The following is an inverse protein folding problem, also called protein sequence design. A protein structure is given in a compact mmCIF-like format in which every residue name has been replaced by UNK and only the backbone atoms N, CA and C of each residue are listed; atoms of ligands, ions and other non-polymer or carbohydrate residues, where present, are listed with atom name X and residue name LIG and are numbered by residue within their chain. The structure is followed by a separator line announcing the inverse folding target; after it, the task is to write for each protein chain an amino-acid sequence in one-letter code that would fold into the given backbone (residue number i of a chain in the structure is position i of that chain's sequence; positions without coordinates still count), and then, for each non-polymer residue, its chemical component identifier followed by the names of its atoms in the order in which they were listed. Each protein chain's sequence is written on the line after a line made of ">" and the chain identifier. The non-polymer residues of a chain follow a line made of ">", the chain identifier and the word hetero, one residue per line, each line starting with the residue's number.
data_IF_849926046615
#
_entry.id   IF_849926046615
#
_cell.length_a   1.000
_cell.length_b   1.000
_cell.length_c   1.000
_cell.angle_alpha   90.00
_cell.angle_beta   90.00
_cell.angle_gamma   90.00
#
_symmetry.space_group_name_H-M   'P 1'
#
loop_
_entity.id
_entity.type
_entity.pdbx_description
1 polymer ?
#
# COMPACT_ATOMS: atom_id res chain seq x y z
N UNK A 1 -3.64 -15.46 5.51
CA UNK A 1 -4.40 -14.79 4.74
C UNK A 1 -5.23 -15.56 3.49
N UNK A 2 -4.41 -15.63 2.74
CA UNK A 2 -4.55 -17.21 2.19
C UNK A 2 -5.17 -18.50 2.71
N UNK A 3 -4.73 -18.99 3.13
CA UNK A 3 -5.00 -20.29 4.41
C UNK A 3 -6.34 -19.73 5.12
N UNK A 4 -6.62 -18.88 5.19
CA UNK A 4 -7.81 -18.15 5.95
C UNK A 4 -9.15 -17.67 4.73
N UNK A 5 -8.88 -17.26 4.05
CA UNK A 5 -9.95 -17.16 3.08
C UNK A 5 -10.29 -17.89 2.33
N UNK A 6 -9.00 -19.40 1.81
CA UNK A 6 -9.83 -20.26 1.28
C UNK A 6 -10.64 -21.59 1.20
N UNK A 7 -10.47 -21.74 2.99
CA UNK A 7 -11.53 -22.61 3.04
C UNK A 7 -12.86 -22.30 3.35
N UNK A 8 -12.95 -20.59 3.93
CA UNK A 8 -14.32 -19.76 4.14
C UNK A 8 -14.88 -19.55 2.29
N UNK A 9 -14.05 -19.38 1.27
CA UNK A 9 -14.57 -19.29 0.03
C UNK A 9 -15.08 -21.04 -0.78
N UNK A 10 -14.32 -22.20 0.00
CA UNK A 10 -14.94 -23.12 -0.46
C UNK A 10 -16.19 -23.67 0.29
N UNK A 11 -16.62 -23.30 1.50
CA UNK A 11 -17.55 -23.41 2.31
C UNK A 11 -18.88 -22.27 1.74
N UNK A 12 -18.35 -21.48 1.33
CA UNK A 12 -19.30 -20.70 0.74
C UNK A 12 -19.92 -21.50 -0.82
N UNK A 13 -19.45 -22.07 -1.94
CA UNK A 13 -19.33 -22.58 -2.70
C UNK A 13 -20.24 -23.48 -2.50
N UNK A 14 -20.09 -24.79 -0.63
CA UNK A 14 -20.68 -25.76 -1.00
C UNK A 14 -22.09 -24.73 -0.69
N UNK A 15 -21.97 -23.94 -0.01
CA UNK A 15 -23.52 -23.45 0.59
C UNK A 15 -24.26 -22.92 -0.74
N UNK A 16 -23.74 -21.97 -2.07
CA UNK A 16 -24.35 -21.77 -2.41
C UNK A 16 -25.10 -23.08 -4.05
N UNK A 17 -24.26 -24.43 -3.72
CA UNK A 17 -24.65 -25.53 -4.52
C UNK A 17 -26.20 -25.76 -3.76
N UNK A 18 -26.16 -25.61 -2.57
CA UNK A 18 -27.88 -25.93 -1.66
C UNK A 18 -28.92 -24.78 -1.86
N UNK A 19 -28.07 -23.50 -1.87
CA UNK A 19 -28.77 -22.78 -1.86
C UNK A 19 -29.66 -21.90 -3.56
N UNK A 20 -31.24 -22.05 -3.42
CA UNK A 20 -31.99 -21.44 -4.08
C UNK A 20 -32.36 -19.67 -4.06
N UNK A 21 -31.76 -19.60 -5.02
CA UNK A 21 -32.06 -18.02 -5.18
C UNK A 21 -33.31 -17.32 -5.47
N UNK A 22 -33.40 -16.21 -4.56
CA UNK A 22 -35.50 -15.85 -4.61
C UNK A 22 -35.70 -15.54 -5.85
N UNK A 23 -35.05 -14.92 -6.49
CA UNK A 23 -35.13 -14.02 -7.85
C UNK A 23 -33.97 -14.41 -8.99
N UNK A 24 -33.89 -13.91 -10.28
CA UNK A 24 -32.41 -13.65 -11.04
C UNK A 24 -31.84 -12.01 -10.32
N UNK A 25 -32.79 -11.57 -9.72
CA UNK A 25 -31.60 -10.31 -9.35
C UNK A 25 -30.70 -10.26 -8.47
N UNK A 26 -31.31 -11.48 -7.21
CA UNK A 26 -30.42 -11.83 -6.48
C UNK A 26 -29.34 -12.80 -6.77
N UNK A 27 -28.97 -13.71 -7.57
CA UNK A 27 -28.77 -14.30 -8.40
C UNK A 27 -26.97 -13.37 -8.87
N UNK A 28 -27.99 -12.66 -10.00
CA UNK A 28 -27.17 -11.44 -10.75
C UNK A 28 -25.88 -10.91 -9.10
N UNK A 29 -26.92 -9.99 -8.56
CA UNK A 29 -25.95 -9.34 -7.29
C UNK A 29 -24.91 -10.26 -6.70
N UNK A 30 -25.20 -11.45 -6.64
CA UNK A 30 -24.01 -12.66 -6.03
C UNK A 30 -23.28 -12.50 -6.70
N UNK A 31 -23.43 -12.91 -8.15
CA UNK A 31 -21.87 -13.19 -9.37
C UNK A 31 -21.67 -11.89 -9.52
N UNK A 32 -22.07 -10.90 -10.12
CA UNK A 32 -21.57 -9.12 -9.65
C UNK A 32 -20.42 -8.72 -8.90
N UNK A 33 -21.05 -8.83 -7.70
CA UNK A 33 -20.83 -8.12 -6.36
C UNK A 33 -20.27 -9.01 -5.25
N UNK A 34 -21.26 -9.77 -4.83
CA UNK A 34 -20.90 -10.30 -3.53
C UNK A 34 -19.85 -11.95 -3.57
N UNK A 35 -19.53 -12.68 -4.79
CA UNK A 35 -18.52 -13.73 -5.06
C UNK A 35 -17.41 -12.62 -5.65
N UNK A 36 -17.36 -11.81 -6.95
CA UNK A 36 -16.12 -11.10 -7.24
C UNK A 36 -15.08 -10.55 -6.02
N UNK A 37 -15.81 -9.84 -4.48
CA UNK A 37 -15.55 -8.94 -3.51
C UNK A 37 -14.64 -10.19 -2.97
N UNK A 38 -15.06 -10.99 -2.86
CA UNK A 38 -14.36 -12.22 -1.77
C UNK A 38 -13.03 -13.14 -2.99
N UNK A 39 -13.47 -13.23 -3.98
CA UNK A 39 -12.46 -13.76 -5.07
C UNK A 39 -11.44 -12.56 -5.23
N UNK A 40 -11.81 -11.81 -5.33
CA UNK A 40 -10.82 -10.59 -5.33
C UNK A 40 -9.70 -10.67 -4.70
N UNK A 41 -10.02 -10.91 -3.28
CA UNK A 41 -9.10 -10.90 -2.09
C UNK A 41 -8.06 -12.10 -2.22
N UNK A 42 -8.47 -13.34 -2.69
CA UNK A 42 -7.80 -14.52 -2.99
C UNK A 42 -6.82 -14.60 -3.94
N UNK A 43 -7.41 -13.53 -5.18
CA UNK A 43 -6.34 -13.10 -5.76
C UNK A 43 -5.44 -12.71 -5.69
N UNK A 44 -5.79 -11.27 -4.92
CA UNK A 44 -4.90 -10.56 -5.12
C UNK A 44 -3.59 -10.88 -3.85
N UNK A 45 -4.15 -11.44 -2.81
CA UNK A 45 -3.08 -12.09 -1.72
C UNK A 45 -2.00 -13.26 -2.19
N UNK A 46 -2.68 -13.79 -3.43
CA UNK A 46 -1.63 -14.85 -3.90
C UNK A 46 -1.12 -14.31 -5.43
N UNK A 47 -1.90 -13.30 -5.55
CA UNK A 47 -0.51 -12.32 -6.47
C UNK A 47 0.47 -12.03 -5.93
N UNK A 48 0.33 -10.96 -4.53
CA UNK A 48 1.43 -10.72 -3.41
C UNK A 48 2.09 -11.53 -3.19
N UNK A 49 1.57 -12.39 -3.09
CA UNK A 49 2.63 -13.79 -2.62
C UNK A 49 3.26 -14.41 -3.44
N UNK A 50 2.57 -14.66 -4.86
CA UNK A 50 3.95 -14.82 -5.63
C UNK A 50 4.76 -13.87 -6.45
N UNK A 51 4.43 -12.12 -6.46
CA UNK A 51 5.13 -10.94 -6.47
C UNK A 51 6.33 -11.17 -5.17
N UNK A 52 6.22 -11.87 -4.20
CA UNK A 52 7.28 -11.22 -3.12
C UNK A 52 8.08 -12.98 -3.16
N UNK A 53 7.36 -13.87 -3.72
CA UNK A 53 8.54 -15.30 -3.59
C UNK A 53 9.72 -14.99 -5.12
N UNK A 54 8.80 -14.17 -6.11
CA UNK A 54 9.81 -14.44 -7.45
C UNK A 54 10.41 -13.03 -7.18
N UNK A 55 10.23 -12.05 -6.39
CA UNK A 55 11.17 -10.98 -5.99
C UNK A 55 13.03 -11.39 -6.60
N UNK A 56 13.34 -10.72 -7.16
CA UNK A 56 14.84 -10.84 -7.72
C UNK A 56 15.39 -9.98 -6.48
N UNK A 57 17.01 -10.94 -6.32
CA UNK A 57 17.62 -10.25 -5.51
C UNK A 57 18.48 -9.39 -6.57
N UNK A 58 18.78 -7.75 -5.93
CA UNK A 58 19.34 -7.16 -7.39
C UNK A 58 19.37 -5.82 -7.06
N UNK A 59 19.87 -5.12 -7.83
CA UNK A 59 19.97 -3.47 -7.36
C UNK A 59 18.63 -2.80 -7.26
N UNK A 60 18.23 -1.44 -7.04
CA UNK A 60 17.06 -0.90 -6.49
C UNK A 60 16.64 -0.74 -7.99
N UNK A 61 17.37 -0.43 -9.62
CA UNK A 61 16.49 -0.40 -10.37
C UNK A 61 16.39 -1.77 -11.12
N UNK A 62 16.92 -2.82 -10.58
CA UNK A 62 16.40 -4.31 -10.87
C UNK A 62 15.02 -4.51 -10.43
N UNK A 63 14.51 -3.77 -8.85
CA UNK A 63 13.65 -4.09 -8.54
C UNK A 63 12.51 -3.02 -8.86
N UNK A 64 12.71 -2.04 -9.46
CA UNK A 64 12.09 -0.63 -10.08
C UNK A 64 11.42 -1.58 -11.17
N UNK A 65 12.15 -2.09 -11.95
CA UNK A 65 11.86 -2.90 -13.14
C UNK A 65 11.48 -3.66 -13.23
N UNK A 66 11.19 -5.12 -12.24
CA UNK A 66 10.22 -6.17 -11.70
C UNK A 66 8.92 -5.78 -11.30
N UNK A 67 8.96 -4.66 -10.58
CA UNK A 67 7.52 -3.72 -10.64
C UNK A 67 6.92 -3.54 -11.41
N UNK A 68 7.53 -2.50 -12.57
CA UNK A 68 7.01 -1.76 -13.50
C UNK A 68 6.32 -2.70 -14.19
N UNK A 69 7.33 -3.96 -14.87
CA UNK A 69 7.03 -5.28 -15.69
C UNK A 69 5.38 -6.20 -14.70
N UNK A 70 5.37 -5.70 -13.90
CA UNK A 70 3.17 -6.17 -13.26
C UNK A 70 2.84 -4.86 -13.48
N UNK A 71 3.39 -3.87 -13.16
CA UNK A 71 2.06 -2.65 -13.86
C UNK A 71 1.79 -2.73 -15.32
N UNK A 72 2.69 -3.17 -15.78
CA UNK A 72 2.53 -3.46 -17.94
C UNK A 72 1.06 -4.12 -17.96
N UNK A 73 1.72 -5.72 -17.24
CA UNK A 73 0.48 -6.81 -17.23
C UNK A 73 -0.64 -6.78 -17.06
N UNK A 74 -0.71 -5.62 -15.66
CA UNK A 74 -2.02 -4.84 -14.96
C UNK A 74 -2.71 -4.70 -16.24
N UNK A 75 -2.12 -3.45 -17.04
CA UNK A 75 -2.37 -2.33 -18.21
C UNK A 75 -2.81 -3.14 -19.06
N UNK A 76 -2.06 -4.13 -19.78
CA UNK A 76 -2.59 -5.06 -20.99
C UNK A 76 -3.85 -5.46 -20.55
N UNK A 77 -3.93 -6.39 -19.41
CA UNK A 77 -5.14 -7.27 -18.87
C UNK A 77 -6.33 -6.36 -19.00
N UNK A 78 -6.00 -4.69 -18.43
CA UNK A 78 -7.61 -3.87 -18.29
C UNK A 78 -7.54 -3.66 -19.99
N UNK A 79 -7.35 -3.03 -20.84
CA UNK A 79 -6.71 -2.70 -22.08
C UNK A 79 -7.57 -4.06 -22.62
N UNK A 80 -7.15 -5.17 -22.88
CA UNK A 80 -7.49 -6.06 -23.12
C UNK A 80 -9.44 -6.25 -23.08
N UNK A 81 -9.37 -5.84 -22.03
CA UNK A 81 -11.17 -5.89 -21.50
C UNK A 81 -11.94 -5.06 -20.99
N UNK A 82 -11.27 -3.63 -21.74
CA UNK A 82 -12.01 -2.15 -21.92
C UNK A 82 -13.16 -2.00 -21.94
N UNK A 83 -14.06 -2.65 -22.88
CA UNK A 83 -15.60 -2.64 -23.15
C UNK A 83 -16.34 -3.04 -21.47
N UNK A 84 -15.88 -4.15 -21.27
CA UNK A 84 -16.33 -4.94 -19.76
C UNK A 84 -15.90 -3.81 -18.95
N UNK A 85 -14.61 -3.34 -18.36
CA UNK A 85 -14.40 -2.60 -17.26
C UNK A 85 -15.59 -1.17 -17.64
N UNK A 86 -15.59 -0.44 -18.64
CA UNK A 86 -16.42 0.66 -19.00
C UNK A 86 -17.81 0.09 -18.38
N UNK A 87 -18.52 -0.93 -18.83
CA UNK A 87 -20.01 -1.66 -18.12
C UNK A 87 -19.72 -1.84 -17.01
N UNK A 88 -18.77 -2.17 -16.21
CA UNK A 88 -18.95 -2.34 -14.76
C UNK A 88 -18.83 -1.49 -13.74
N UNK A 89 -18.18 -0.83 -14.06
CA UNK A 89 -18.07 0.76 -13.52
C UNK A 89 -18.61 1.56 -13.91
N UNK A 90 -19.38 1.88 -14.71
CA UNK A 90 -20.55 2.62 -15.12
C UNK A 90 -21.97 1.80 -14.26
N UNK A 91 -21.46 0.89 -13.82
CA UNK A 91 -22.94 0.70 -13.20
C UNK A 91 -23.90 0.37 -14.03
N UNK A 92 -23.80 0.17 -15.16
CA UNK A 92 -24.54 -0.84 -16.48
C UNK A 92 -25.13 -1.68 -15.63
N UNK A 93 -26.45 -2.17 -16.11
CA UNK A 93 -27.16 -3.31 -15.76
C UNK A 93 -27.77 -4.46 -17.13
N UNK A 94 -27.79 -3.60 -18.46
CA UNK A 94 -28.38 -4.16 -19.49
C UNK A 94 -27.80 -5.15 -20.39
N UNK A 95 -26.68 -5.86 -19.60
CA UNK A 95 -25.91 -7.04 -19.85
C UNK A 95 -25.85 -7.62 -18.91
N UNK A 96 -26.92 -7.45 -17.54
CA UNK A 96 -26.58 -8.40 -16.55
C UNK A 96 -26.97 -10.06 -16.58
N UNK A 97 -27.75 -9.98 -17.43
CA UNK A 97 -28.49 -11.42 -17.49
C UNK A 97 -28.05 -12.20 -18.40
N UNK A 98 -26.66 -11.77 -19.25
CA UNK A 98 -25.73 -12.44 -20.12
C UNK A 98 -24.23 -12.71 -19.32
N UNK A 99 -23.59 -11.57 -18.42
CA UNK A 99 -22.54 -12.16 -17.70
C UNK A 99 -22.31 -12.52 -16.46
N UNK A 100 -23.92 -12.44 -15.41
CA UNK A 100 -24.21 -12.84 -14.30
C UNK A 100 -25.38 -13.62 -13.58
N UNK A 101 -26.03 -13.95 -14.75
CA UNK A 101 -26.97 -15.25 -14.52
C UNK A 101 -26.63 -16.41 -15.42
N UNK A 102 -26.58 -17.82 -14.57
CA UNK A 102 -26.32 -18.94 -14.58
C UNK A 102 -26.49 -19.19 -15.78
N UNK A 103 -26.62 -20.02 -17.03
CA UNK A 103 -27.06 -20.96 -17.89
C UNK A 103 -27.30 -19.69 -19.21
N UNK A 104 -27.17 -18.96 -18.67
CA UNK A 104 -27.76 -17.62 -20.17
C UNK A 104 -26.73 -16.83 -20.83
N UNK A 105 -25.41 -17.63 -21.08
CA UNK A 105 -24.29 -16.86 -21.18
C UNK A 105 -24.18 -16.82 -23.11
N UNK A 106 -24.30 -15.71 -23.36
CA UNK A 106 -24.15 -15.80 -25.15
C UNK A 106 -22.52 -15.60 -25.18
N UNK A 107 -22.07 -16.56 -25.79
CA UNK A 107 -20.65 -17.17 -26.75
C UNK A 107 -20.32 -15.45 -27.30
N UNK A 108 -20.99 -14.87 -28.22
CA UNK A 108 -20.61 -13.87 -28.74
C UNK A 108 -20.12 -12.49 -27.58
N UNK A 109 -20.85 -12.23 -26.64
CA UNK A 109 -19.71 -11.96 -25.53
C UNK A 109 -19.10 -11.74 -24.44
N UNK A 110 -19.57 -13.52 -24.25
CA UNK A 110 -18.09 -13.83 -22.85
C UNK A 110 -17.18 -14.53 -23.84
N UNK A 111 -16.47 -14.23 -25.11
CA UNK A 111 -15.14 -14.41 -25.44
C UNK A 111 -14.16 -14.91 -24.33
N UNK A 112 -13.51 -15.40 -24.13
CA UNK A 112 -12.11 -15.84 -23.84
C UNK A 112 -12.70 -16.05 -21.83
N UNK A 113 -14.08 -16.33 -21.48
CA UNK A 113 -14.65 -16.76 -19.79
C UNK A 113 -14.15 -17.98 -19.67
N UNK A 114 -13.80 -18.83 -20.57
CA UNK A 114 -12.78 -20.16 -19.61
C UNK A 114 -14.11 -21.16 -18.96
N UNK A 115 -15.62 -20.95 -19.56
CA UNK A 115 -16.66 -21.68 -19.16
C UNK A 115 -16.76 -23.06 -18.76
N UNK A 116 -15.49 -24.06 -19.89
CA UNK A 116 -15.24 -24.74 -20.11
C UNK A 116 -15.28 -26.14 -19.17
N UNK A 117 -14.38 -25.59 -18.34
CA UNK A 117 -14.10 -26.34 -16.78
C UNK A 117 -14.59 -26.19 -15.70
N UNK A 118 -15.33 -24.56 -15.80
CA UNK A 118 -15.90 -23.90 -14.18
C UNK A 118 -16.92 -24.55 -13.95
N UNK A 119 -16.88 -24.94 -12.76
CA UNK A 119 -18.19 -25.16 -11.89
C UNK A 119 -19.31 -24.37 -12.35
N UNK A 120 -20.43 -24.98 -13.32
CA UNK A 120 -21.32 -24.65 -13.45
C UNK A 120 -22.63 -23.77 -12.33
N UNK A 121 -22.45 -24.49 -11.39
CA UNK A 121 -23.51 -23.76 -9.97
C UNK A 121 -23.11 -22.50 -9.60
N UNK A 122 -21.34 -22.86 -9.32
CA UNK A 122 -20.64 -21.81 -8.65
C UNK A 122 -20.26 -20.79 -10.10
N UNK A 123 -20.12 -20.55 -11.03
CA UNK A 123 -19.59 -19.43 -11.94
C UNK A 123 -20.52 -18.79 -13.06
N UNK A 124 -20.07 -17.54 -13.53
CA UNK A 124 -20.62 -17.33 -14.67
C UNK A 124 -19.58 -17.31 -15.56
N UNK A 125 -19.78 -16.33 -16.96
CA UNK A 125 -18.90 -16.13 -17.90
C UNK A 125 -17.86 -14.88 -17.46
N UNK A 126 -18.53 -14.27 -16.35
CA UNK A 126 -18.16 -13.10 -16.24
C UNK A 126 -18.05 -12.28 -14.42
N UNK A 127 -18.00 -13.62 -13.56
CA UNK A 127 -17.75 -12.82 -12.36
C UNK A 127 -16.54 -13.04 -11.84
N UNK A 128 -15.12 -14.64 -12.31
CA UNK A 128 -13.90 -14.55 -12.06
C UNK A 128 -13.36 -12.80 -13.03
N UNK A 129 -14.03 -12.30 -14.12
CA UNK A 129 -13.34 -11.00 -14.29
C UNK A 129 -13.09 -10.05 -13.53
N UNK A 130 -14.21 -9.95 -13.03
CA UNK A 130 -14.85 -8.68 -12.20
C UNK A 130 -13.97 -8.77 -10.89
N UNK A 131 -13.47 -10.21 -10.50
CA UNK A 131 -12.78 -10.69 -9.16
C UNK A 131 -11.38 -10.13 -9.63
N UNK A 132 -11.04 -10.67 -10.38
CA UNK A 132 -9.74 -10.17 -11.10
C UNK A 132 -9.13 -8.65 -11.08
N UNK A 133 -10.25 -7.76 -12.13
CA UNK A 133 -10.35 -6.42 -11.73
C UNK A 133 -10.27 -5.64 -10.50
N UNK A 134 -10.76 -6.68 -9.73
CA UNK A 134 -10.74 -5.65 -8.45
C UNK A 134 -9.73 -6.09 -7.90
N UNK A 135 -9.04 -7.15 -8.05
CA UNK A 135 -7.66 -7.60 -7.57
C UNK A 135 -6.22 -6.73 -8.18
N UNK A 136 -6.67 -6.18 -9.26
CA UNK A 136 -5.61 -5.90 -9.61
C UNK A 136 -5.50 -4.44 -9.27
N UNK A 137 -6.94 -3.53 -8.92
CA UNK A 137 -7.18 -2.42 -8.62
C UNK A 137 -6.23 -2.37 -7.02
N UNK A 138 -6.69 -3.25 -6.31
CA UNK A 138 -5.90 -3.32 -4.77
C UNK A 138 -4.32 -3.79 -5.06
N UNK A 139 -3.84 -4.42 -6.40
CA UNK A 139 -2.26 -4.66 -6.48
C UNK A 139 -1.69 -3.55 -7.25
N UNK A 140 -1.86 -2.23 -7.56
CA UNK A 140 -1.23 -1.44 -8.13
C UNK A 140 -1.15 -0.52 -7.14
N UNK A 141 -2.13 -0.14 -6.30
CA UNK A 141 -2.09 0.89 -5.19
C UNK A 141 -0.49 -0.21 -4.03
N UNK A 142 -0.42 -1.46 -3.91
CA UNK A 142 0.78 -1.99 -3.32
C UNK A 142 2.02 -2.09 -4.43
N UNK A 143 2.14 -1.99 -5.65
CA UNK A 143 2.98 -1.69 -6.35
C UNK A 143 3.74 -0.27 -6.35
N UNK A 144 2.68 0.48 -6.49
CA UNK A 144 2.85 2.05 -6.31
C UNK A 144 3.33 2.38 -5.03
N UNK A 145 2.82 1.52 -3.79
CA UNK A 145 3.57 1.99 -2.68
C UNK A 145 5.06 1.33 -2.45
N UNK A 146 5.10 0.09 -3.15
CA UNK A 146 6.95 -0.58 -2.92
C UNK A 146 7.67 0.14 -3.85
N UNK A 147 6.83 0.99 -4.56
CA UNK A 147 7.60 1.77 -5.94
C UNK A 147 8.52 3.27 -5.38
N UNK A 148 7.33 3.93 -4.20
CA UNK A 148 7.49 4.83 -3.78
C UNK A 148 8.43 4.90 -2.52
N UNK A 149 8.40 3.45 -1.94
CA UNK A 149 9.38 3.41 -0.58
C UNK A 149 10.98 3.06 -1.12
N UNK A 150 11.07 2.51 -2.34
CA UNK A 150 12.49 2.42 -3.38
C UNK A 150 13.04 3.48 -3.38
N UNK A 151 11.99 5.23 -4.21
CA UNK A 151 12.26 6.42 -4.91
C UNK A 151 12.75 6.96 -3.09
N UNK A 152 12.07 6.78 -2.11
CA UNK A 152 12.29 7.20 -0.82
C UNK A 152 13.53 6.88 -0.30
N UNK A 153 13.98 5.84 -0.78
CA UNK A 153 15.51 4.94 -0.25
C UNK A 153 16.18 6.13 -0.99
N UNK A 154 16.46 5.58 -2.27
CA UNK A 154 17.61 6.46 -2.92
C UNK A 154 17.71 8.21 -2.53
N UNK A 155 16.46 8.88 -2.50
CA UNK A 155 16.73 10.07 -2.51
C UNK A 155 17.39 10.33 -0.90
N UNK A 156 17.12 9.62 0.22
CA UNK A 156 18.14 9.43 1.62
C UNK A 156 19.57 8.96 1.13
N UNK A 157 19.75 7.69 0.41
CA UNK A 157 21.00 7.20 0.24
C UNK A 157 21.95 8.68 -0.61
N UNK A 158 21.43 9.22 -1.45
CA UNK A 158 21.72 10.31 -2.93
C UNK A 158 21.91 11.28 -1.37
N UNK A 159 21.45 11.61 -0.02
CA UNK A 159 21.54 12.89 0.38
C UNK A 159 22.91 12.29 1.64
N UNK A 160 22.91 11.40 1.79
CA UNK A 160 24.05 10.78 2.61
C UNK A 160 25.17 10.62 1.83
N UNK A 161 25.24 10.28 0.99
CA UNK A 161 26.65 10.51 -0.45
C UNK A 161 27.28 11.92 -0.27
N UNK A 162 26.29 13.13 -0.27
CA UNK A 162 26.75 14.20 -0.56
C UNK A 162 27.54 14.96 0.53
N UNK A 163 27.35 14.04 1.61
CA UNK A 163 27.46 14.35 3.02
C UNK A 163 29.17 13.09 3.10
N UNK A 164 29.46 14.47 3.96
CA UNK A 164 30.86 14.07 4.40
C UNK A 164 30.61 12.52 5.05
N UNK A 165 31.41 11.60 5.31
CA UNK A 165 31.00 10.00 5.64
C UNK A 165 31.10 10.48 7.32
N UNK A 166 29.81 11.02 7.79
CA UNK A 166 29.67 11.60 9.06
C UNK A 166 29.86 10.13 10.34
N UNK A 167 30.77 9.96 11.21
CA UNK A 167 30.68 8.80 12.08
C UNK A 167 29.35 8.58 12.74
N UNK A 168 28.66 10.20 13.41
CA UNK A 168 27.37 9.88 14.24
C UNK A 168 26.29 9.07 13.68
N UNK A 169 25.77 8.12 14.41
CA UNK A 169 24.38 7.61 14.26
C UNK A 169 23.59 7.69 15.45
N UNK A 170 22.39 8.26 14.97
CA UNK A 170 21.62 8.68 16.33
C UNK A 170 21.30 7.65 16.91
N UNK A 171 21.16 7.53 18.38
CA UNK A 171 20.91 6.10 18.96
C UNK A 171 19.38 6.39 19.87
N UNK A 172 19.05 7.88 20.44
CA UNK A 172 17.87 8.05 20.53
C UNK A 172 16.55 7.72 19.99
N UNK A 173 15.52 8.03 20.35
CA UNK A 173 14.42 7.74 19.58
C UNK A 173 13.76 8.60 18.50
N UNK A 174 13.19 7.85 17.18
CA UNK A 174 12.53 8.69 16.53
C UNK A 174 11.58 9.94 16.71
N UNK A 175 11.16 10.18 17.84
CA UNK A 175 9.88 11.31 18.55
C UNK A 175 11.53 11.82 18.73
N UNK A 176 11.80 11.46 19.43
CA UNK A 176 12.95 12.57 19.98
C UNK A 176 13.77 13.32 18.63
N UNK A 177 14.27 12.61 17.69
CA UNK A 177 14.75 13.53 16.65
C UNK A 177 13.92 14.20 15.47
N UNK A 178 12.71 14.04 15.60
CA UNK A 178 11.63 14.96 15.13
C UNK A 178 11.37 15.97 16.12
N UNK A 179 11.82 16.23 17.42
CA UNK A 179 11.27 16.51 18.52
C UNK A 179 12.31 18.04 18.08
N UNK A 180 13.72 17.55 17.77
CA UNK A 180 15.05 18.55 17.74
C UNK A 180 14.51 19.09 16.49
N UNK A 181 14.35 18.37 15.38
CA UNK A 181 13.82 19.10 13.97
C UNK A 181 12.93 20.00 14.00
N UNK A 182 11.66 20.10 14.79
CA UNK A 182 10.73 20.91 14.92
C UNK A 182 11.24 21.74 15.54
N UNK A 183 11.80 21.90 17.40
CA UNK A 183 12.57 22.78 17.77
C UNK A 183 13.41 23.51 16.79
N UNK A 184 14.36 22.97 15.85
CA UNK A 184 15.32 23.99 15.37
C UNK A 184 14.50 24.79 14.12
N UNK A 185 13.55 24.38 13.60
CA UNK A 185 12.66 24.73 12.81
C UNK A 185 12.02 25.93 13.44
N UNK A 186 11.10 25.95 14.62
CA UNK A 186 10.37 26.96 15.14
C UNK A 186 11.71 27.84 15.92
N UNK A 187 12.95 28.03 15.96
CA UNK A 187 14.00 28.71 16.70
C UNK A 187 13.78 29.88 15.55
N UNK A 188 14.10 29.17 13.93
CA UNK A 188 14.18 30.13 12.70
C UNK A 188 15.49 30.21 12.58
N UNK A 189 16.52 29.56 13.14
CA UNK A 189 17.84 29.63 13.49
C UNK A 189 19.02 28.98 12.16
N UNK A 190 18.37 28.72 11.23
CA UNK A 190 18.66 28.45 10.20
C UNK A 190 18.32 29.27 8.92
N UNK A 191 19.78 29.89 7.78
CA UNK A 191 19.49 30.44 6.71
C UNK A 191 18.58 31.51 7.17
N UNK A 192 18.72 32.14 7.81
CA UNK A 192 17.71 33.94 8.34
C UNK A 192 16.29 33.39 8.58
N UNK A 193 15.93 32.45 8.91
CA UNK A 193 14.80 31.67 9.25
C UNK A 193 14.13 31.34 8.38
N UNK A 194 14.78 31.14 7.16
CA UNK A 194 14.01 30.60 5.67
C UNK A 194 14.47 29.47 5.06
N UNK A 195 14.95 28.32 6.12
CA UNK A 195 15.21 26.95 6.03
C UNK A 195 13.55 26.33 6.29
N UNK A 196 13.12 25.21 5.38
CA UNK A 196 12.07 24.47 5.48
C UNK A 196 12.05 23.51 6.17
N UNK A 197 10.94 23.27 6.93
CA UNK A 197 10.93 21.99 7.80
C UNK A 197 11.55 20.51 6.98
N UNK A 198 11.09 20.15 6.03
CA UNK A 198 11.17 19.10 5.04
C UNK A 198 13.52 19.28 4.83
N UNK A 199 13.33 20.28 4.33
CA UNK A 199 15.07 20.13 4.22
C UNK A 199 16.12 20.08 5.90
N UNK A 200 15.29 20.80 6.80
CA UNK A 200 15.57 20.43 7.72
C UNK A 200 15.72 18.74 8.43
N UNK A 201 14.71 18.36 8.40
CA UNK A 201 14.52 16.89 8.56
C UNK A 201 15.04 15.84 7.61
N UNK A 202 15.04 16.14 6.57
CA UNK A 202 16.17 15.27 5.43
C UNK A 202 17.91 15.40 5.93
N UNK A 203 18.22 16.51 6.48
CA UNK A 203 19.42 16.91 6.79
C UNK A 203 19.55 15.98 7.93
N UNK A 204 18.92 16.49 8.99
CA UNK A 204 18.76 15.21 10.30
C UNK A 204 18.98 13.77 9.75
N UNK A 205 17.67 13.30 8.91
CA UNK A 205 17.98 11.85 8.48
C UNK A 205 19.49 11.43 7.91
N UNK A 206 19.92 12.03 7.41
CA UNK A 206 21.14 12.08 6.23
C UNK A 206 22.35 12.08 7.61
N UNK A 207 22.73 12.93 8.32
CA UNK A 207 23.79 13.61 8.69
C UNK A 207 23.70 12.29 10.17
N UNK A 208 22.14 11.43 11.01
CA UNK A 208 22.04 10.91 12.10
C UNK A 208 22.22 9.44 11.42
N UNK A 209 22.02 9.04 9.95
CA UNK A 209 21.95 7.84 9.59
C UNK A 209 20.47 7.10 10.41
N UNK A 210 19.60 7.61 10.25
CA UNK A 210 18.04 7.82 10.86
C UNK A 210 16.93 7.92 9.69
N UNK A 211 15.61 6.75 9.77
CA UNK A 211 14.43 7.43 9.09
C UNK A 211 13.29 7.69 10.06
N UNK A 212 13.01 8.97 9.54
CA UNK A 212 11.95 9.56 10.14
C UNK A 212 10.69 9.19 10.39
N UNK A 213 10.44 9.05 8.97
CA UNK A 213 9.41 8.08 8.44
C UNK A 213 8.14 9.29 8.13
N UNK A 214 6.69 9.49 8.61
CA UNK A 214 5.94 10.44 8.64
C UNK A 214 6.47 10.87 9.66
N UNK A 215 7.10 12.12 9.99
CA UNK A 215 7.61 12.98 10.74
C UNK A 215 6.82 14.41 10.83
N UNK A 216 5.45 14.65 10.24
CA UNK A 216 4.61 15.59 10.40
C UNK A 216 3.04 15.28 11.01
N UNK A 217 2.95 13.65 10.94
CA UNK A 217 2.34 12.92 11.56
C UNK A 217 2.63 12.32 13.20
N UNK A 218 3.96 12.24 13.00
CA UNK A 218 4.25 11.90 14.42
C UNK A 218 4.50 13.33 15.26
N UNK A 219 4.75 14.79 14.47
CA UNK A 219 5.07 16.08 15.25
C UNK A 219 3.22 16.61 15.62
N UNK A 220 2.02 15.77 15.05
CA UNK A 220 0.97 16.01 15.57
C UNK A 220 0.85 15.38 16.74
N UNK A 221 1.38 14.29 16.86
CA UNK A 221 0.67 13.35 17.75
C UNK A 221 2.12 13.90 18.97
N UNK A 222 3.22 14.30 19.07
CA UNK A 222 3.58 15.56 20.01
C UNK A 222 2.55 16.51 20.63
N UNK A 223 2.20 17.03 19.75
CA UNK A 223 1.51 18.86 19.83
C UNK A 223 0.42 18.33 20.65
N UNK A 224 -0.72 17.09 20.95
CA UNK A 224 -1.48 16.65 20.93
C UNK A 224 -1.28 15.97 22.90
N UNK A 225 0.15 15.83 23.11
CA UNK A 225 0.04 15.19 24.55
C UNK A 225 -0.04 15.99 25.24
N UNK A 226 -0.59 15.76 26.92
CA UNK A 226 -1.49 16.88 27.79
C UNK A 226 -0.15 17.09 28.63
N UNK A 227 0.98 16.14 28.95
CA UNK A 227 2.02 16.55 29.43
C UNK A 227 3.35 15.77 28.58
N UNK A 228 4.64 16.14 28.88
CA UNK A 228 5.64 16.10 28.42
C UNK A 228 6.17 16.32 26.67
N UNK A 229 5.41 17.32 26.34
CA UNK A 229 5.33 17.60 24.90
C UNK A 229 7.11 17.89 24.01
N UNK A 230 7.38 18.09 25.13
CA UNK A 230 9.68 18.55 24.71
C UNK A 230 10.05 17.45 26.06
N UNK A 231 10.32 16.78 25.70
CA UNK A 231 10.64 15.89 26.82
C UNK A 231 11.87 15.69 26.71
N UNK A 232 12.31 15.77 24.91
CA UNK A 232 13.53 15.59 24.58
C UNK A 232 14.24 16.82 25.35
N UNK A 233 13.91 17.97 24.35
CA UNK A 233 14.85 19.22 24.73
C UNK A 233 15.06 19.79 26.10
N UNK A 234 13.54 19.49 26.69
CA UNK A 234 13.82 19.18 28.54
C UNK A 234 15.16 18.37 29.12
N UNK A 235 15.16 17.52 28.71
CA UNK A 235 16.69 16.30 29.19
C UNK A 235 17.66 16.83 28.47
N UNK A 236 18.11 17.12 27.05
CA UNK A 236 18.84 17.63 26.63
C UNK A 236 19.22 19.10 27.92
N UNK A 237 18.61 20.29 28.26
CA UNK A 237 18.90 21.45 29.08
C UNK A 237 19.67 20.83 30.40
N UNK A 238 18.57 19.80 30.73
CA UNK A 238 19.34 19.32 32.29
C UNK A 238 20.07 18.83 32.35
N UNK A 239 21.00 17.98 30.83
CA UNK A 239 21.56 17.31 30.96
C UNK A 239 23.31 18.10 31.01
N UNK A 240 22.85 19.24 29.80
CA UNK A 240 23.61 20.54 29.86
C UNK A 240 24.00 21.49 30.74
N UNK A 241 23.14 21.70 31.67
CA UNK A 241 22.87 22.39 32.79
C UNK A 241 24.28 21.59 34.06
N UNK A 242 23.75 20.23 34.21
CA UNK A 242 24.93 19.26 34.64
C UNK A 242 26.30 19.28 34.55
N UNK A 243 26.46 19.06 32.97
CA UNK A 243 27.56 19.26 33.24
C UNK A 243 28.53 20.39 33.00
N UNK A 244 27.88 21.56 32.95
CA UNK A 244 28.38 22.79 33.21
C UNK A 244 28.46 23.26 34.63
N UNK A 245 28.01 22.41 35.62
CA UNK A 245 27.89 22.53 36.79
C UNK A 245 28.80 21.58 37.50
N UNK A 246 29.34 20.70 36.64
CA UNK A 246 30.70 19.49 36.71
C UNK A 246 32.19 20.38 36.19
N UNK A 247 31.79 20.99 35.26
CA UNK A 247 32.85 21.90 34.68
C UNK A 247 33.54 22.79 35.85
N UNK A 248 32.32 23.62 36.00
CA UNK A 248 32.78 24.66 37.10
C UNK A 248 33.32 24.32 38.53
N UNK A 249 33.46 23.07 39.00
CA UNK A 249 34.05 22.62 40.17
C UNK A 249 35.18 21.94 39.82
N UNK A 250 35.67 21.99 39.10
CA UNK A 250 36.94 21.68 38.58
C UNK A 250 38.16 23.03 38.78
#
# INVERSE_FOLDING_TARGET
>A
MINFIKPLFEELREFIHQYTFQDTDEEIEFFKNTKPFILSKLIYFNDVYLLEIRKPNGSKEVLKEYYKKKQIAITEFCNANLDFYQYYRSKATHLDKYYFLRGHEKYQLCHNCGMFDKDPLFSTCCDHRVAKMLAYDMLEIYLQQRLHELERKEVIDNSRASLPDNPFRWTGTKIAAIELGYAIYAAGVLNDGNADIKEIMTYIEASFKIDLGDYYRAYLTIRERKKDKTSFLTNLINKLLRKMDEDDKL
#
